data_IF_181845748406
#
_entry.id   IF_181845748406
#
_cell.length_a   1.000
_cell.length_b   1.000
_cell.length_c   1.000
_cell.angle_alpha   90.00
_cell.angle_beta   90.00
_cell.angle_gamma   90.00
#
_symmetry.space_group_name_H-M   'P 1'
#
loop_
_entity.id
_entity.type
_entity.pdbx_description
1 polymer ?
#
# COMPACT_ATOMS: atom_id res chain seq x y z
N UNK A 1 22.72 -1.25 9.74
CA UNK A 1 21.87 -0.57 10.40
C UNK A 1 20.85 -0.10 9.72
N UNK A 2 20.25 0.57 8.55
CA UNK A 2 19.68 0.92 7.97
C UNK A 2 18.20 0.20 7.71
N UNK A 3 18.79 -1.24 6.77
CA UNK A 3 17.39 -2.20 6.82
C UNK A 3 16.77 -2.66 7.48
N UNK A 4 17.67 -2.92 9.09
CA UNK A 4 17.22 -3.59 10.17
C UNK A 4 15.97 -2.57 10.64
N UNK A 5 16.63 -1.27 10.78
CA UNK A 5 15.88 -0.40 11.12
C UNK A 5 14.19 -0.47 10.65
N UNK A 6 14.09 -0.33 9.28
CA UNK A 6 13.39 -0.45 8.41
C UNK A 6 12.15 -1.61 8.64
N UNK A 7 13.06 -2.55 8.67
CA UNK A 7 12.35 -4.01 8.70
C UNK A 7 11.53 -3.65 10.34
N UNK A 8 12.59 -3.87 11.24
CA UNK A 8 11.97 -3.30 12.58
C UNK A 8 10.44 -2.45 12.65
N UNK A 9 11.01 -1.40 11.92
CA UNK A 9 9.62 -0.49 11.61
C UNK A 9 8.45 -0.82 10.85
N UNK A 10 8.53 -1.54 10.09
CA UNK A 10 7.79 -2.09 9.28
C UNK A 10 6.75 -3.34 9.70
N UNK A 11 7.69 -4.00 10.38
CA UNK A 11 7.24 -5.42 11.27
C UNK A 11 5.81 -4.84 12.49
N UNK A 12 6.63 -3.71 13.38
CA UNK A 12 5.76 -3.06 14.05
C UNK A 12 4.72 -2.52 13.81
N UNK A 13 4.88 -1.74 12.28
CA UNK A 13 3.28 -1.42 11.60
C UNK A 13 2.62 -1.86 11.64
N UNK A 14 3.02 -3.20 10.67
CA UNK A 14 2.05 -4.23 10.08
C UNK A 14 1.78 -5.62 11.71
N UNK A 15 2.57 -5.33 13.04
CA UNK A 15 1.75 -6.48 13.98
C UNK A 15 0.62 -5.15 14.39
N UNK A 16 0.88 -3.80 14.44
CA UNK A 16 -0.13 -3.20 15.14
C UNK A 16 -1.29 -3.12 14.42
N UNK A 17 -1.49 -3.23 12.97
CA UNK A 17 -2.19 -3.02 12.20
C UNK A 17 -2.85 -4.44 11.96
N UNK A 18 -2.80 -5.49 12.22
CA UNK A 18 -2.75 -6.57 12.43
C UNK A 18 -3.66 -6.97 13.70
N UNK A 19 -3.47 -6.67 14.53
CA UNK A 19 -3.98 -6.93 15.87
C UNK A 19 -5.36 -5.59 16.17
N UNK A 20 -4.88 -4.38 16.23
CA UNK A 20 -5.78 -3.33 16.52
C UNK A 20 -6.29 -2.54 15.30
N UNK A 21 -6.12 -3.02 13.91
CA UNK A 21 -6.68 -2.09 13.03
C UNK A 21 -8.45 -3.25 12.29
N UNK A 22 -9.25 -2.11 11.40
CA UNK A 22 -9.89 -2.44 11.13
C UNK A 22 -9.53 -3.36 9.57
N UNK A 23 -11.09 -3.73 9.19
CA UNK A 23 -10.43 -4.44 7.90
C UNK A 23 -9.43 -3.95 6.87
N UNK A 24 -9.78 -2.42 6.35
CA UNK A 24 -8.12 -1.90 5.65
C UNK A 24 -7.15 -2.21 6.07
N UNK A 25 -6.94 -1.81 7.03
CA UNK A 25 -5.88 -1.78 7.71
C UNK A 25 -5.10 -3.40 7.82
N UNK A 26 -5.67 -4.16 8.05
CA UNK A 26 -5.24 -5.70 8.08
C UNK A 26 -4.99 -5.87 6.77
N UNK A 27 -6.09 -5.27 5.91
CA UNK A 27 -5.54 -6.06 4.38
C UNK A 27 -4.22 -5.20 4.08
N UNK A 28 -4.31 -3.85 3.67
CA UNK A 28 -2.92 -3.17 3.48
C UNK A 28 -1.91 -3.96 4.32
N UNK A 29 -2.04 -4.20 5.28
CA UNK A 29 -0.64 -5.18 6.09
C UNK A 29 -0.60 -6.47 5.73
N UNK A 30 -1.25 -7.15 5.04
CA UNK A 30 -1.54 -8.60 4.00
C UNK A 30 -0.88 -8.03 2.57
N UNK A 31 -1.25 -7.04 2.27
CA UNK A 31 -0.60 -6.01 1.24
C UNK A 31 0.91 -6.18 1.00
N UNK A 32 1.05 -5.46 2.14
CA UNK A 32 2.66 -4.76 2.13
C UNK A 32 3.64 -6.20 2.85
N UNK A 33 2.86 -7.42 3.18
CA UNK A 33 3.44 -8.47 3.26
C UNK A 33 4.05 -9.14 2.40
N UNK A 34 2.99 -9.12 1.58
CA UNK A 34 2.93 -9.64 -0.01
C UNK A 34 4.18 -9.33 -0.51
N UNK A 35 4.14 -7.73 -0.82
CA UNK A 35 4.74 -7.21 -1.75
C UNK A 35 6.69 -7.75 -1.03
N UNK A 36 6.89 -7.20 0.16
CA UNK A 36 8.15 -7.85 0.72
C UNK A 36 8.48 -8.93 0.81
N UNK A 37 7.54 -9.76 0.80
CA UNK A 37 7.51 -11.34 0.06
C UNK A 37 7.90 -11.63 -0.95
N UNK A 38 7.46 -10.93 -2.09
CA UNK A 38 7.80 -10.83 -3.64
C UNK A 38 9.14 -10.26 -4.06
N UNK A 39 9.35 -9.35 -2.96
CA UNK A 39 10.94 -8.70 -3.58
C UNK A 39 12.20 -9.79 -2.95
N UNK A 40 11.58 -9.91 -1.83
CA UNK A 40 12.39 -10.78 -0.84
C UNK A 40 13.25 -12.47 -2.15
N UNK A 41 11.74 -12.52 -2.33
CA UNK A 41 11.90 -13.78 -3.11
C UNK A 41 12.24 -13.82 -4.59
N UNK A 42 11.96 -12.31 -5.42
CA UNK A 42 12.97 -12.01 -6.44
C UNK A 42 14.49 -11.66 -6.32
N UNK A 43 14.86 -11.08 -5.10
CA UNK A 43 16.43 -11.40 -4.93
C UNK A 43 16.79 -12.39 -4.41
N UNK A 44 16.13 -13.07 -4.54
CA UNK A 44 16.58 -14.48 -4.22
C UNK A 44 17.00 -15.15 -5.02
N UNK A 45 16.36 -15.14 -6.49
CA UNK A 45 15.97 -16.45 -7.78
C UNK A 45 16.70 -15.57 -8.85
N UNK A 46 16.58 -14.30 -8.98
CA UNK A 46 16.60 -13.78 -10.12
C UNK A 46 17.92 -12.50 -10.08
N UNK A 47 18.86 -12.92 -10.89
CA UNK A 47 19.83 -11.91 -10.42
C UNK A 47 19.60 -10.37 -11.01
N UNK A 48 19.89 -9.42 -10.34
CA UNK A 48 19.73 -7.55 -10.33
C UNK A 48 20.41 -7.57 -12.53
N UNK A 49 19.51 -6.95 -13.06
CA UNK A 49 20.34 -6.34 -14.06
C UNK A 49 19.85 -5.14 -14.00
N UNK A 50 20.70 -4.29 -13.90
CA UNK A 50 20.63 -2.81 -13.56
C UNK A 50 20.60 -2.01 -14.99
N UNK A 51 21.15 -2.32 -15.75
CA UNK A 51 21.30 -2.19 -17.47
C UNK A 51 20.16 -1.95 -17.93
N UNK A 52 18.86 -2.68 -17.87
CA UNK A 52 17.67 -3.35 -18.60
C UNK A 52 16.96 -2.99 -17.66
N UNK A 53 15.16 -2.35 -18.85
CA UNK A 53 13.80 -2.44 -17.16
C UNK A 53 14.25 -3.96 -16.43
N UNK A 54 14.06 -3.93 -15.40
CA UNK A 54 13.46 -4.62 -14.41
C UNK A 54 12.19 -5.28 -14.22
N UNK A 55 11.90 -6.05 -15.45
CA UNK A 55 10.53 -6.57 -15.23
C UNK A 55 10.37 -7.41 -14.01
N UNK A 56 10.84 -7.80 -13.38
CA UNK A 56 10.70 -8.39 -11.54
C UNK A 56 10.06 -7.38 -10.78
N UNK A 57 10.78 -6.07 -10.66
CA UNK A 57 10.42 -5.00 -10.32
C UNK A 57 8.90 -4.14 -10.32
N UNK A 58 9.24 -4.05 -11.49
CA UNK A 58 7.97 -3.49 -12.61
C UNK A 58 6.38 -4.50 -12.30
N UNK A 59 6.68 -5.79 -12.07
CA UNK A 59 5.64 -7.05 -11.96
C UNK A 59 4.83 -6.71 -10.62
N UNK A 60 6.16 -6.62 -9.39
CA UNK A 60 5.50 -6.53 -8.19
C UNK A 60 5.38 -4.64 -7.65
N UNK A 61 5.66 -4.03 -8.63
CA UNK A 61 5.09 -2.48 -8.33
C UNK A 61 3.73 -2.13 -8.78
N UNK A 62 3.74 -2.78 -10.30
CA UNK A 62 1.87 -2.82 -10.78
C UNK A 62 1.20 -3.87 -9.77
N UNK A 63 1.29 -4.73 -9.03
CA UNK A 63 0.57 -5.20 -8.17
C UNK A 63 0.34 -4.64 -7.20
N UNK A 64 1.74 -3.73 -6.21
CA UNK A 64 1.05 -2.86 -5.16
C UNK A 64 0.45 -2.14 -5.53
N UNK A 65 0.23 -1.03 -6.73
CA UNK A 65 -0.68 -0.05 -7.29
C UNK A 65 -2.18 -0.84 -7.37
N UNK A 66 -2.23 -1.96 -8.21
CA UNK A 66 -3.26 -2.65 -8.35
C UNK A 66 -4.38 -2.63 -6.99
N UNK A 67 -3.70 -3.50 -5.91
CA UNK A 67 -3.76 -4.06 -5.02
C UNK A 67 -4.53 -2.73 -3.97
N UNK A 68 -3.19 -1.91 -4.02
CA UNK A 68 -3.58 -0.25 -3.15
C UNK A 68 -5.04 0.12 -3.99
N UNK A 69 -4.87 0.22 -5.07
CA UNK A 69 -6.28 1.61 -5.51
C UNK A 69 -7.05 0.34 -5.60
N UNK A 70 -7.76 -1.00 -5.26
CA UNK A 70 -8.64 -1.66 -5.21
C UNK A 70 -9.20 -1.67 -3.88
N UNK A 71 -8.18 -1.57 -2.97
CA UNK A 71 -8.38 -1.48 -1.46
C UNK A 71 -8.85 0.01 -1.38
N UNK A 72 -8.31 1.30 -1.89
CA UNK A 72 -8.91 2.27 -2.16
C UNK A 72 -10.31 2.76 -2.52
N UNK A 73 -10.48 1.51 -3.33
CA UNK A 73 -11.98 1.84 -4.07
C UNK A 73 -13.13 1.02 -3.00
N UNK A 74 -12.43 0.41 -2.26
CA UNK A 74 -13.44 -0.37 -1.53
C UNK A 74 -14.00 -0.10 0.16
N UNK A 75 -12.90 0.33 0.20
CA UNK A 75 -12.81 1.10 2.09
C UNK A 75 -13.47 2.55 1.74
N UNK A 76 -14.59 2.03 3.20
CA UNK A 76 -14.68 3.67 3.51
C UNK A 76 -13.80 4.41 4.13
N UNK A 77 -12.59 4.48 3.63
CA UNK A 77 -11.32 5.76 4.44
C UNK A 77 -10.97 6.11 3.53
N UNK A 78 -9.89 7.50 3.48
CA UNK A 78 -9.54 8.37 3.06
C UNK A 78 -7.73 7.75 2.67
N UNK A 79 -7.33 7.23 3.79
CA UNK A 79 -5.50 6.50 3.74
C UNK A 79 -5.08 6.08 2.62
N UNK A 80 -6.39 4.95 2.06
CA UNK A 80 -5.70 3.60 0.87
C UNK A 80 -5.61 4.78 -0.22
N UNK A 81 -6.64 6.09 -0.39
CA UNK A 81 -5.72 6.81 -1.44
C UNK A 81 -4.68 7.27 -1.87
N UNK A 82 -4.32 7.92 -0.39
CA UNK A 82 -2.61 7.93 -0.15
C UNK A 82 -1.86 6.89 -0.65
N UNK A 83 -2.35 5.85 0.03
CA UNK A 83 -1.38 4.36 -0.25
C UNK A 83 -1.56 4.21 -1.73
N UNK A 84 -2.28 4.64 -1.97
CA UNK A 84 -2.36 4.00 -3.80
C UNK A 84 -1.56 5.19 -4.93
N UNK A 85 -1.42 5.92 -4.11
CA UNK A 85 -1.03 7.36 -4.99
C UNK A 85 1.14 7.08 -4.57
N UNK A 86 1.05 6.61 -3.75
CA UNK A 86 2.68 6.32 -2.73
C UNK A 86 2.61 5.06 -3.80
N UNK A 87 1.81 4.23 -4.28
CA UNK A 87 2.66 3.22 -4.96
C UNK A 87 2.45 3.56 -6.77
N UNK A 88 1.81 5.06 -7.09
CA UNK A 88 2.10 4.95 -8.67
C UNK A 88 4.01 5.92 -8.56
N UNK A 89 4.79 6.17 -7.73
CA UNK A 89 5.45 6.71 -7.74
C UNK A 89 6.72 5.62 -8.29
N UNK A 90 7.21 4.73 -8.10
CA UNK A 90 7.64 3.99 -8.73
C UNK A 90 7.36 3.47 -10.24
N UNK A 91 5.78 3.12 -10.93
CA UNK A 91 5.61 3.07 -11.78
C UNK A 91 6.05 4.37 -12.88
N UNK A 92 6.23 5.34 -12.13
CA UNK A 92 6.43 6.28 -12.98
C UNK A 92 7.91 6.29 -12.91
N UNK A 93 8.79 6.00 -11.89
CA UNK A 93 10.30 5.94 -12.47
C UNK A 93 10.32 4.82 -13.40
N UNK A 94 9.86 3.78 -13.58
CA UNK A 94 10.08 2.74 -14.72
C UNK A 94 9.48 2.95 -15.60
N UNK A 95 8.84 3.90 -15.87
CA UNK A 95 8.40 4.81 -17.49
C UNK A 95 9.73 6.09 -17.57
N UNK A 96 10.04 6.44 -17.05
CA UNK A 96 11.18 7.28 -17.26
C UNK A 96 12.18 6.75 -18.14
N UNK A 97 12.48 5.70 -17.46
CA UNK A 97 13.47 4.46 -17.81
C UNK A 97 13.06 3.67 -19.58
N UNK A 98 11.93 3.60 -19.60
CA UNK A 98 11.10 3.59 -20.78
C UNK A 98 11.11 4.05 -22.19
N UNK A 99 11.13 5.74 -21.51
CA UNK A 99 11.19 6.20 -22.11
C UNK A 99 12.61 7.68 -22.73
N UNK A 100 13.59 6.08 -22.27
CA UNK A 100 14.57 6.96 -22.03
C UNK A 100 15.04 8.54 -21.77
N UNK A 101 14.53 8.88 -20.70
CA UNK A 101 14.23 10.44 -20.28
C UNK A 101 15.39 10.24 -19.36
N UNK A 102 16.75 11.09 -19.20
CA UNK A 102 17.37 11.05 -18.46
C UNK A 102 16.85 12.00 -16.82
N UNK A 103 17.18 11.19 -15.74
CA UNK A 103 16.80 11.56 -14.65
C UNK A 103 17.44 11.54 -13.41
N UNK A 104 18.02 12.28 -12.71
CA UNK A 104 18.87 12.19 -12.05
C UNK A 104 18.85 10.77 -10.64
N UNK A 105 19.89 10.29 -11.00
CA UNK A 105 20.18 9.07 -10.26
C UNK A 105 18.91 9.39 -8.80
N UNK A 106 19.48 10.22 -8.33
CA UNK A 106 18.82 10.63 -6.70
C UNK A 106 17.39 10.46 -6.46
N UNK A 107 16.77 11.32 -7.56
CA UNK A 107 15.70 11.43 -7.68
C UNK A 107 14.91 10.02 -8.15
N UNK A 108 15.53 9.23 -8.83
CA UNK A 108 14.39 7.54 -9.42
C UNK A 108 14.60 7.14 -8.11
N UNK A 109 15.72 7.04 -7.49
CA UNK A 109 15.99 5.76 -6.24
C UNK A 109 15.15 6.49 -4.97
N UNK A 110 14.84 7.96 -4.95
CA UNK A 110 13.48 8.41 -4.26
C UNK A 110 11.95 7.90 -4.31
N UNK A 111 12.03 8.20 -5.87
CA UNK A 111 10.28 7.69 -6.29
C UNK A 111 10.61 6.22 -6.02
N UNK A 112 11.30 5.31 -5.99
CA UNK A 112 11.38 3.90 -5.79
C UNK A 112 10.81 3.32 -4.76
N UNK A 113 11.69 4.15 -3.42
CA UNK A 113 11.30 3.91 -2.14
C UNK A 113 10.73 4.48 -1.22
N UNK A 114 10.11 5.34 -2.05
CA UNK A 114 9.14 6.39 -1.42
C UNK A 114 7.87 5.92 -1.09
N UNK A 115 7.30 5.11 -1.60
CA UNK A 115 5.91 4.00 -0.75
C UNK A 115 6.40 3.31 0.41
N UNK A 116 7.95 2.60 -0.04
CA UNK A 116 7.98 1.71 1.48
C UNK A 116 8.29 2.15 2.10
N UNK A 117 9.31 3.44 2.37
CA UNK A 117 9.00 4.33 3.67
C UNK A 117 7.95 5.03 4.28
N UNK A 118 6.78 5.51 3.74
CA UNK A 118 6.08 6.09 3.46
C UNK A 118 4.39 5.49 4.20
N UNK A 119 4.97 3.94 3.50
CA UNK A 119 3.28 3.28 4.03
C UNK A 119 3.77 2.87 5.60
N UNK A 120 4.11 2.83 6.13
CA UNK A 120 4.38 2.16 7.78
C UNK A 120 3.73 3.27 8.59
N UNK A 121 4.42 4.75 8.18
CA UNK A 121 3.81 5.36 9.19
C UNK A 121 2.67 5.63 8.71
N UNK A 122 1.54 5.62 7.48
CA UNK A 122 0.93 6.02 7.19
C UNK A 122 -0.43 5.00 7.79
N UNK A 123 0.40 3.47 7.79
CA UNK A 123 -0.83 2.82 8.43
C UNK A 123 -0.94 2.44 9.89
N UNK A 124 0.03 2.71 10.55
CA UNK A 124 0.11 3.30 11.91
C UNK A 124 -0.52 4.49 12.50
N UNK A 125 -1.04 5.52 11.50
CA UNK A 125 -1.62 6.62 11.83
C UNK A 125 -3.12 6.21 11.64
N UNK A 126 -3.36 5.37 10.52
CA UNK A 126 -4.80 5.12 9.81
C UNK A 126 -5.03 4.15 10.95
N UNK A 127 -4.50 3.11 11.36
CA UNK A 127 -4.63 2.26 12.82
C UNK A 127 -4.85 3.13 14.23
N UNK A 128 -3.73 3.98 14.47
CA UNK A 128 -4.63 4.80 15.50
C UNK A 128 -5.64 5.58 15.26
N UNK A 129 -6.16 5.98 14.36
CA UNK A 129 -7.20 6.86 14.35
C UNK A 129 -8.77 5.98 13.58
N UNK A 130 -8.72 4.82 13.54
CA UNK A 130 -9.06 3.74 13.53
C UNK A 130 -10.09 3.65 15.17
N UNK A 131 -9.17 3.14 16.04
CA UNK A 131 -8.70 2.95 17.32
C UNK A 131 -9.93 4.08 18.13
N UNK A 132 -9.57 5.37 17.91
CA UNK A 132 -9.94 6.61 17.96
C UNK A 132 -11.27 6.71 17.96
N UNK A 133 -11.63 6.51 16.36
CA UNK A 133 -12.97 6.61 16.21
C UNK A 133 -13.82 5.25 16.65
N UNK A 134 -13.41 4.21 17.12
CA UNK A 134 -13.93 3.41 18.14
C UNK A 134 -14.55 3.67 19.19
N UNK A 135 -13.51 4.15 20.14
CA UNK A 135 -13.54 4.47 21.27
C UNK A 135 -14.36 5.47 21.15
N UNK A 136 -14.74 6.47 20.61
CA UNK A 136 -15.63 8.02 20.28
C UNK A 136 -17.30 7.53 19.70
N UNK A 137 -17.03 6.85 18.96
CA UNK A 137 -18.54 6.24 18.06
C UNK A 137 -18.78 5.19 18.60
N UNK A 138 -18.14 3.89 19.31
CA UNK A 138 -18.51 2.44 19.13
C UNK A 138 -18.73 2.04 18.14
N UNK A 139 -18.53 2.45 16.56
CA UNK A 139 -18.42 2.10 15.76
C UNK A 139 -17.86 2.57 14.38
N UNK A 140 -17.46 1.97 13.82
CA UNK A 140 -15.99 2.72 12.11
C UNK A 140 -16.13 1.55 11.32
N UNK A 141 -17.39 1.65 10.50
CA UNK A 141 -17.72 0.57 9.10
C UNK A 141 -16.59 0.51 8.48
N UNK A 142 -15.90 -0.04 8.42
CA UNK A 142 -14.80 -0.08 7.74
C UNK A 142 -14.94 -0.36 5.80
N UNK A 143 -15.82 -1.10 5.33
CA UNK A 143 -15.90 -1.00 3.50
C UNK A 143 -17.18 -0.39 3.28
N UNK A 144 -17.42 0.09 1.68
CA UNK A 144 -18.33 0.37 1.71
C UNK A 144 -19.62 -0.97 1.12
N UNK A 145 -20.00 -0.49 1.03
CA UNK A 145 -21.81 -0.98 1.26
C UNK A 145 -22.95 -0.81 -0.12
N UNK A 146 -22.41 -0.86 -1.21
CA UNK A 146 -22.94 -0.51 -2.68
C UNK A 146 -24.16 -1.17 -2.47
N UNK A 147 -24.28 -2.49 -1.93
CA UNK A 147 -25.81 -3.42 -2.48
C UNK A 147 -26.86 -2.93 -1.30
N UNK A 148 -26.48 -2.29 -0.44
CA UNK A 148 -27.23 -2.06 0.69
C UNK A 148 -28.37 -0.90 0.12
N UNK A 149 -28.28 0.07 -0.94
CA UNK A 149 -28.75 1.12 -0.90
C UNK A 149 -29.76 0.83 -2.02
N UNK A 150 -29.73 -0.17 -2.97
CA UNK A 150 -30.93 -1.18 -3.42
C UNK A 150 -32.31 -1.72 -3.15
N UNK A 151 -31.97 -2.57 -1.33
CA UNK A 151 -32.89 -2.92 -1.35
C UNK A 151 -33.96 -2.11 -0.18
N UNK A 152 -33.78 -0.85 0.17
CA UNK A 152 -34.55 0.48 0.93
C UNK A 152 -35.19 0.89 0.28
N UNK A 153 -35.73 0.84 -1.28
CA UNK A 153 -36.51 1.80 -2.12
C UNK A 153 -37.56 0.82 -2.52
N UNK A 154 -38.40 0.47 -1.66
CA UNK A 154 -39.67 -0.28 -1.57
C UNK A 154 -40.64 0.57 -0.82
N UNK A 155 -41.41 1.63 -1.39
CA UNK A 155 -42.08 2.30 -0.76
C UNK A 155 -43.61 0.66 -0.44
N UNK A 156 -43.76 0.84 0.98
CA UNK A 156 -45.22 0.26 1.41
C UNK A 156 -46.25 1.53 1.04
N UNK A 157 -46.68 0.63 -0.17
CA UNK A 157 -48.35 1.39 0.17
C UNK A 157 -49.23 0.47 0.39
#
# INVERSE_FOLDING_TARGET
MRTALFLAFLLAALGYAAWRGGGPERAMAAIALGLVGADWIQHHYIPLEFATLDVGHLTIDLFGVSTTTMLALCAHRFWPMIAAALHILPLLAHTTRLLDVSMHPAAYLTMQVAASWLVPPLLILATWRHQRRLRQRGNDPSWHVWWRASSQTTPTS
#
